data_IF_150743892119
#
_entry.id   IF_150743892119
#
_cell.length_a   1.000
_cell.length_b   1.000
_cell.length_c   1.000
_cell.angle_alpha   90.00
_cell.angle_beta   90.00
_cell.angle_gamma   90.00
#
_symmetry.space_group_name_H-M   'P 1'
#
loop_
_entity.id
_entity.type
_entity.pdbx_description
1 polymer ?
#
# COMPACT_ATOMS: atom_id res chain seq x y z
N UNK A 1 -15.78 0.82 -5.92
CA UNK A 1 -14.96 -0.77 -5.86
C UNK A 1 -13.89 -1.17 -6.53
N UNK A 2 -14.49 -1.11 -7.93
CA UNK A 2 -13.06 -0.94 -9.27
C UNK A 2 -11.92 -0.53 -8.67
N UNK A 3 -12.21 1.02 -8.60
CA UNK A 3 -11.21 1.85 -8.52
C UNK A 3 -10.10 1.27 -7.25
N UNK A 4 -10.74 1.21 -6.25
CA UNK A 4 -10.11 0.81 -4.77
C UNK A 4 -8.97 0.11 -5.63
N UNK A 5 -9.72 -1.16 -6.46
CA UNK A 5 -9.27 -2.47 -5.80
C UNK A 5 -7.64 -2.65 -7.05
N UNK A 6 -8.10 -1.52 -8.27
CA UNK A 6 -7.03 -1.19 -8.86
C UNK A 6 -6.01 0.06 -8.53
N UNK A 7 -6.50 0.86 -7.73
CA UNK A 7 -5.34 1.38 -6.90
C UNK A 7 -4.42 0.93 -5.98
N UNK A 8 -4.92 -0.37 -5.18
CA UNK A 8 -4.43 -1.16 -5.02
C UNK A 8 -3.43 -2.02 -5.13
N UNK A 9 -3.74 -2.32 -6.47
CA UNK A 9 -3.27 -2.95 -7.89
C UNK A 9 -1.67 -2.59 -7.76
N UNK A 10 -2.06 -1.33 -8.12
CA UNK A 10 -0.64 -0.04 -8.36
C UNK A 10 0.16 0.17 -7.14
N UNK A 11 -0.16 -0.07 -6.20
CA UNK A 11 0.42 0.18 -4.60
C UNK A 11 1.50 -1.16 -4.41
N UNK A 12 0.47 -2.24 -4.80
CA UNK A 12 1.01 -3.37 -4.67
C UNK A 12 2.43 -3.51 -5.61
N UNK A 13 2.44 -3.06 -7.40
CA UNK A 13 3.22 -3.27 -8.14
C UNK A 13 4.55 -2.44 -7.75
N UNK A 14 3.92 -1.07 -7.15
CA UNK A 14 5.08 -0.09 -6.69
C UNK A 14 6.24 -0.93 -5.77
N UNK A 15 4.81 -1.34 -4.47
CA UNK A 15 5.72 -2.15 -3.03
C UNK A 15 6.78 -3.27 -3.45
N UNK A 16 6.50 -4.27 -4.66
CA UNK A 16 6.77 -5.50 -5.03
C UNK A 16 8.20 -4.93 -5.57
N UNK A 17 8.01 -3.94 -6.84
CA UNK A 17 9.31 -2.92 -6.86
C UNK A 17 10.36 -2.55 -6.00
N UNK A 18 9.71 -1.79 -5.02
CA UNK A 18 11.00 -1.12 -4.03
C UNK A 18 11.18 -2.36 -3.23
N UNK A 19 10.66 -3.76 -3.17
CA UNK A 19 10.84 -4.99 -2.38
C UNK A 19 12.05 -5.47 -3.04
N UNK A 20 11.75 -5.64 -4.32
CA UNK A 20 13.44 -5.95 -5.48
C UNK A 20 14.57 -5.26 -5.13
N UNK A 21 14.57 -3.88 -4.92
CA UNK A 21 15.36 -3.33 -4.44
C UNK A 21 15.86 -2.75 -3.52
N UNK A 22 14.99 -3.39 -2.14
CA UNK A 22 15.47 -3.56 -0.87
C UNK A 22 17.03 -3.15 -0.33
N UNK A 23 17.55 -4.35 -1.15
CA UNK A 23 19.02 -3.88 -0.38
C UNK A 23 19.62 -3.13 -0.82
N UNK A 24 19.04 -2.39 -1.72
CA UNK A 24 20.10 -0.69 -2.01
C UNK A 24 19.55 0.31 -1.26
N UNK A 25 18.50 -0.20 -0.63
CA UNK A 25 17.76 1.11 0.11
C UNK A 25 18.60 1.40 1.87
N UNK A 26 18.58 2.35 1.81
CA UNK A 26 19.46 2.57 3.56
C UNK A 26 18.54 2.12 4.64
N UNK A 27 19.08 1.52 5.77
CA UNK A 27 18.54 0.57 6.64
C UNK A 27 17.02 1.72 7.43
N UNK A 28 17.20 2.93 7.48
CA UNK A 28 15.81 3.34 7.75
C UNK A 28 14.94 3.46 6.77
N UNK A 29 14.83 3.58 5.42
CA UNK A 29 14.19 3.62 4.27
C UNK A 29 13.66 1.53 4.34
N UNK A 30 14.43 0.98 3.92
CA UNK A 30 13.94 -0.57 4.50
C UNK A 30 13.16 -0.90 5.09
N UNK A 31 13.13 -0.55 6.21
CA UNK A 31 12.59 -0.49 7.78
C UNK A 31 10.97 0.03 7.66
N UNK A 32 10.99 1.21 6.88
CA UNK A 32 10.10 1.61 6.36
C UNK A 32 9.24 1.24 5.54
N UNK A 33 9.87 0.57 4.11
CA UNK A 33 9.05 -0.13 3.14
C UNK A 33 8.56 -1.62 3.49
N UNK A 34 9.19 -2.19 4.69
CA UNK A 34 8.88 -3.54 5.48
C UNK A 34 7.77 -3.66 5.72
N UNK A 35 7.50 -1.61 6.76
CA UNK A 35 6.69 -1.43 7.38
C UNK A 35 4.98 -1.28 6.53
N UNK A 36 5.29 -0.35 5.73
CA UNK A 36 4.33 0.09 4.80
C UNK A 36 3.97 -1.50 3.82
N UNK A 37 4.69 -2.59 3.52
CA UNK A 37 4.31 -3.99 3.26
C UNK A 37 3.35 -4.30 4.16
N UNK A 38 3.72 -4.53 4.89
CA UNK A 38 2.49 -4.73 6.68
C UNK A 38 1.67 -4.50 6.34
N UNK A 39 1.88 -3.16 6.58
CA UNK A 39 0.18 -2.29 6.29
C UNK A 39 -0.77 -2.51 4.88
N UNK A 40 0.05 -2.57 3.85
CA UNK A 40 -0.78 -2.74 2.36
C UNK A 40 -1.46 -4.61 2.75
N UNK A 41 -0.54 -5.57 3.88
CA UNK A 41 -1.47 -6.71 4.07
C UNK A 41 -2.41 -6.41 4.67
N UNK A 42 -2.22 -5.93 5.70
CA UNK A 42 -3.43 -5.61 6.56
C UNK A 42 -4.71 -5.05 5.64
N UNK A 43 -4.38 -4.00 5.05
CA UNK A 43 -5.32 -3.68 3.97
C UNK A 43 -6.01 -4.30 3.61
N UNK A 44 -5.24 -5.36 2.41
CA UNK A 44 -5.87 -6.41 1.72
C UNK A 44 -6.57 -7.52 2.37
N UNK A 45 -5.93 -7.75 3.64
CA UNK A 45 -7.19 -8.70 4.38
C UNK A 45 -8.60 -8.26 5.39
N UNK A 46 -8.31 -6.86 5.21
CA UNK A 46 -9.80 -6.18 5.51
C UNK A 46 -10.34 -5.77 4.27
N UNK A 47 -9.86 -5.44 3.22
CA UNK A 47 -10.96 -5.82 2.26
C UNK A 47 -11.45 -7.10 1.40
N UNK A 48 -10.85 -7.86 2.08
CA UNK A 48 -11.58 -9.57 1.53
C UNK A 48 -13.08 -9.67 2.51
N UNK A 49 -12.86 -9.12 3.72
CA UNK A 49 -13.97 -8.95 4.37
C UNK A 49 -14.79 -8.34 4.53
N UNK A 50 -14.71 -7.00 3.80
CA UNK A 50 -15.76 -6.04 3.57
C UNK A 50 -17.20 -6.83 2.89
N UNK A 51 -17.23 -7.80 1.73
CA UNK A 51 -18.24 -8.22 1.07
C UNK A 51 -19.33 -9.30 2.27
N UNK A 52 -18.59 -9.67 3.60
CA UNK A 52 -19.55 -10.61 4.20
C UNK A 52 -20.38 -9.72 5.27
N UNK A 53 -20.27 -8.69 5.40
CA UNK A 53 -20.45 -7.72 6.47
C UNK A 53 -22.17 -6.99 6.49
N UNK A 54 -23.03 -6.91 7.17
CA UNK A 54 -24.17 -6.63 7.65
C UNK A 54 -24.08 -5.01 7.19
N UNK A 55 -25.12 -4.67 6.97
CA UNK A 55 -25.05 -3.28 6.14
C UNK A 55 -24.27 -1.70 7.01
N UNK A 56 -24.63 -2.10 8.03
CA UNK A 56 -24.49 -0.93 9.29
C UNK A 56 -22.76 -1.52 9.15
N UNK A 57 -22.26 -3.06 9.69
CA UNK A 57 -20.66 -3.48 9.81
C UNK A 57 -20.26 -2.59 8.83
N UNK A 58 -20.20 -3.26 7.32
CA UNK A 58 -19.95 -2.88 6.05
C UNK A 58 -19.98 -1.15 5.83
N UNK A 59 -20.36 -0.38 6.39
CA UNK A 59 -20.22 0.79 6.27
C UNK A 59 -19.00 1.18 6.83
N UNK A 60 -19.08 0.83 8.25
CA UNK A 60 -18.11 1.45 9.22
C UNK A 60 -16.89 0.37 8.90
N UNK A 61 -16.45 -0.74 8.09
CA UNK A 61 -15.20 -1.67 7.84
C UNK A 61 -14.92 -0.83 6.35
N UNK A 62 -15.83 -0.14 5.51
CA UNK A 62 -15.20 0.57 4.69
C UNK A 62 -14.78 1.48 5.09
N UNK A 63 -14.98 2.24 5.69
CA UNK A 63 -14.43 3.82 6.46
C UNK A 63 -13.03 3.49 6.98
N UNK A 64 -12.86 2.43 7.83
CA UNK A 64 -11.60 1.80 8.11
C UNK A 64 -10.77 1.66 7.23
N UNK A 65 -11.53 0.76 6.08
CA UNK A 65 -10.65 0.57 5.13
C UNK A 65 -10.10 2.04 4.21
N UNK A 66 -10.81 2.96 3.90
CA UNK A 66 -10.19 4.01 3.18
C UNK A 66 -9.08 4.85 3.87
N UNK A 67 -9.67 4.65 5.42
CA UNK A 67 -8.48 5.83 6.05
C UNK A 67 -6.95 5.16 5.88
N UNK A 68 -7.55 3.67 6.50
CA UNK A 68 -6.04 2.80 6.41
C UNK A 68 -5.29 2.63 4.90
N UNK A 69 -6.05 3.07 3.81
CA UNK A 69 -5.32 3.49 2.03
C UNK A 69 -4.93 4.74 2.41
N UNK A 70 -5.87 5.94 3.25
CA UNK A 70 -4.76 6.73 3.26
C UNK A 70 -3.84 7.02 3.73
N UNK A 71 -3.74 6.46 4.84
CA UNK A 71 -2.49 6.11 5.81
C UNK A 71 -1.47 5.49 5.20
N UNK A 72 -1.92 4.76 4.17
CA UNK A 72 -0.33 3.85 3.32
C UNK A 72 -0.09 4.75 2.03
N UNK A 73 -0.81 5.54 1.55
CA UNK A 73 -0.32 6.67 0.79
C UNK A 73 0.64 7.83 1.50
N UNK A 74 0.29 8.24 2.22
CA UNK A 74 1.24 9.06 3.35
C UNK A 74 2.19 8.11 3.76
N UNK A 75 2.17 7.00 3.77
CA UNK A 75 3.43 5.94 4.03
C UNK A 75 4.40 5.67 3.07
N UNK A 76 4.01 5.73 1.73
CA UNK A 76 4.55 5.71 0.53
C UNK A 76 5.01 7.24 -0.35
N UNK A 77 4.44 8.14 0.14
CA UNK A 77 5.12 9.39 -0.43
C UNK A 77 6.49 9.83 -0.34
N UNK A 78 7.33 9.31 1.07
CA UNK A 78 8.62 9.51 1.30
C UNK A 78 9.61 8.21 1.14
N UNK A 79 8.87 7.11 0.36
CA UNK A 79 9.27 6.09 -0.69
C UNK A 79 9.52 6.19 -2.05
N UNK A 80 8.51 7.18 -2.51
CA UNK A 80 8.60 7.72 -3.76
C UNK A 80 9.54 9.08 -4.42
N UNK A 81 9.16 9.76 -3.24
CA UNK A 81 10.09 11.08 -3.38
C UNK A 81 11.26 10.49 -4.45
N UNK A 82 12.05 9.73 -3.76
CA UNK A 82 13.60 9.41 -4.64
C UNK A 82 13.65 8.76 -5.37
N UNK A 83 12.13 7.79 -5.93
CA UNK A 83 12.17 6.37 -6.27
C UNK A 83 12.16 7.09 -8.21
N UNK A 84 11.34 8.32 -8.13
CA UNK A 84 11.34 8.59 -9.31
C UNK A 84 12.68 8.90 -10.15
N UNK A 85 14.30 8.99 -10.19
CA UNK A 85 15.14 8.96 -10.74
C UNK A 85 15.69 7.45 -10.32
N UNK A 86 15.11 6.20 -9.73
CA UNK A 86 15.41 4.67 -9.82
C UNK A 86 14.25 3.98 -10.58
N UNK A 87 13.28 4.46 -10.94
CA UNK A 87 12.05 3.96 -11.83
C UNK A 87 12.26 4.64 -13.05
N UNK A 88 12.67 5.89 -13.42
CA UNK A 88 12.79 6.49 -14.48
C UNK A 88 14.34 5.73 -15.26
N UNK A 89 14.81 4.60 -14.34
CA UNK A 89 15.71 3.84 -15.16
C UNK A 89 15.39 2.50 -15.41
N UNK A 90 14.48 2.24 -15.10
CA UNK A 90 13.55 0.89 -15.90
C UNK A 90 13.50 1.22 -17.14
N UNK A 91 14.10 0.39 -18.36
CA UNK A 91 14.11 0.08 -19.36
C UNK A 91 12.67 0.14 -19.90
#
# INVERSE_FOLDING_TARGET
MQDIVQELRSIQTLLDCLMEKRLQLPSGRRAQLERTCDQFQQVMGSLAKVPGAGEEQQTQQLRELLSAIEELHLCLEPLEAPCSDLVARLP
#
